data_IF_257201763727
#
_entry.id   IF_257201763727
#
_cell.length_a   1.000
_cell.length_b   1.000
_cell.length_c   1.000
_cell.angle_alpha   90.00
_cell.angle_beta   90.00
_cell.angle_gamma   90.00
#
_symmetry.space_group_name_H-M   'P 1'
#
loop_
_entity.id
_entity.type
_entity.pdbx_description
1 polymer ?
#
# COMPACT_ATOMS: atom_id res chain seq x y z
N UNK A 1 -8.77 63.11 -32.27
CA UNK A 1 -8.87 61.77 -32.38
C UNK A 1 -7.77 60.84 -33.09
N UNK A 2 -7.07 59.77 -32.12
CA UNK A 2 -5.30 59.69 -31.89
C UNK A 2 -5.62 58.45 -31.56
N UNK A 3 -5.33 57.12 -31.98
CA UNK A 3 -5.58 55.63 -31.81
C UNK A 3 -4.48 55.09 -30.77
N UNK A 4 -4.63 54.98 -29.74
CA UNK A 4 -3.72 54.31 -28.61
C UNK A 4 -2.96 52.58 -29.43
N UNK A 5 -1.97 52.48 -29.24
CA UNK A 5 -1.55 51.09 -29.58
C UNK A 5 0.03 51.11 -28.56
N UNK A 6 -0.11 50.51 -27.22
CA UNK A 6 0.40 50.13 -26.09
C UNK A 6 0.83 48.91 -26.47
N UNK A 7 2.00 47.89 -27.07
CA UNK A 7 2.18 46.54 -27.32
C UNK A 7 2.63 46.06 -25.80
N UNK A 8 1.76 45.44 -25.00
CA UNK A 8 1.89 44.57 -23.77
C UNK A 8 2.43 43.17 -24.25
N UNK A 9 3.61 43.15 -24.37
CA UNK A 9 4.30 41.59 -24.32
C UNK A 9 4.11 40.94 -22.55
N UNK A 10 2.90 39.99 -22.94
CA UNK A 10 2.72 38.79 -21.57
C UNK A 10 3.91 38.11 -22.04
N UNK A 11 5.45 37.86 -21.02
CA UNK A 11 5.68 36.73 -21.02
C UNK A 11 5.24 35.76 -20.15
N UNK A 12 4.73 34.55 -20.85
CA UNK A 12 4.14 33.32 -20.13
C UNK A 12 5.18 32.79 -19.66
N UNK A 13 5.09 32.68 -18.38
CA UNK A 13 6.05 31.69 -17.76
C UNK A 13 5.19 30.18 -17.62
N UNK A 14 5.41 29.43 -18.93
CA UNK A 14 4.92 27.99 -18.93
C UNK A 14 5.49 27.36 -17.11
N UNK A 15 4.81 27.24 -16.34
CA UNK A 15 5.05 26.54 -15.23
C UNK A 15 4.70 25.14 -15.68
N UNK A 16 5.88 24.00 -16.77
CA UNK A 16 5.52 22.59 -16.34
C UNK A 16 5.48 22.14 -15.17
N UNK A 17 4.32 22.30 -14.68
CA UNK A 17 3.68 21.26 -13.63
C UNK A 17 4.24 20.01 -13.67
N UNK A 18 5.45 19.43 -13.29
CA UNK A 18 5.87 18.27 -13.21
C UNK A 18 4.60 17.18 -12.53
N UNK A 19 4.55 16.33 -13.18
CA UNK A 19 4.03 15.32 -12.73
C UNK A 19 4.31 14.45 -11.62
N UNK A 20 4.31 14.87 -10.15
CA UNK A 20 5.16 14.02 -9.78
C UNK A 20 4.56 12.99 -9.84
N UNK A 21 5.35 12.06 -10.10
CA UNK A 21 4.99 10.00 -9.81
C UNK A 21 4.00 10.41 -8.36
N UNK A 22 3.24 9.39 -8.16
CA UNK A 22 3.04 9.14 -6.86
C UNK A 22 3.82 7.78 -6.30
N UNK A 23 4.76 8.17 -6.32
CA UNK A 23 5.77 7.32 -5.45
C UNK A 23 6.23 8.73 -3.97
N UNK A 24 5.84 9.10 -3.83
CA UNK A 24 5.56 9.71 -2.23
C UNK A 24 4.50 8.98 -1.60
N UNK A 25 3.46 7.76 -1.15
CA UNK A 25 2.64 7.24 -0.89
C UNK A 25 3.21 5.74 -0.83
N UNK A 26 3.43 4.67 0.41
CA UNK A 26 3.75 3.30 0.16
C UNK A 26 2.29 2.51 -0.25
N UNK A 27 2.67 1.86 -0.97
CA UNK A 27 1.64 0.89 -2.03
C UNK A 27 1.29 -0.26 -1.09
N UNK A 28 0.08 -0.39 -0.94
CA UNK A 28 -0.43 -1.92 -0.81
C UNK A 28 -0.61 -2.67 -1.74
N UNK A 29 -1.07 -4.13 -1.36
CA UNK A 29 -1.25 -4.55 -2.72
C UNK A 29 -1.68 -6.17 -1.84
N UNK A 30 -3.36 -6.12 -2.56
CA UNK A 30 -3.81 -7.21 -2.81
C UNK A 30 -3.25 -8.73 -3.49
N UNK A 31 -3.72 -9.92 -2.50
CA UNK A 31 -3.00 -11.45 -3.12
C UNK A 31 -3.24 -11.32 -4.47
N UNK A 32 -2.30 -12.60 -5.00
CA UNK A 32 -2.65 -12.70 -6.55
C UNK A 32 -3.66 -13.67 -6.51
N UNK A 33 -3.71 -14.55 -6.11
CA UNK A 33 -5.21 -15.63 -5.81
C UNK A 33 -6.13 -14.94 -6.27
N UNK A 34 -6.83 -15.35 -6.86
CA UNK A 34 -8.58 -15.09 -6.57
C UNK A 34 -9.40 -15.66 -6.04
N UNK A 35 -9.50 -14.55 -4.73
CA UNK A 35 -10.40 -14.98 -3.66
C UNK A 35 -11.60 -14.09 -3.62
N UNK A 36 -13.02 -14.55 -2.66
CA UNK A 36 -14.15 -13.98 -3.09
C UNK A 36 -13.78 -12.61 -2.21
N UNK A 37 -14.36 -11.99 -2.91
CA UNK A 37 -14.19 -10.67 -2.65
C UNK A 37 -12.54 -9.62 -2.64
N UNK A 38 -12.20 -10.28 -3.26
CA UNK A 38 -10.60 -9.13 -3.61
C UNK A 38 -11.03 -8.29 -4.56
N UNK A 39 -12.20 -8.13 -5.28
CA UNK A 39 -12.33 -7.50 -6.54
C UNK A 39 -12.89 -6.10 -5.82
N UNK A 40 -13.81 -6.51 -4.55
CA UNK A 40 -14.82 -5.33 -4.37
C UNK A 40 -13.55 -4.29 -3.27
N UNK A 41 -12.42 -5.32 -2.86
CA UNK A 41 -11.25 -4.13 -1.86
C UNK A 41 -10.37 -3.54 -3.37
N UNK A 42 -10.26 -3.98 -3.94
CA UNK A 42 -9.20 -3.39 -5.43
C UNK A 42 -10.58 -2.10 -5.70
N UNK A 43 -11.94 -2.25 -5.92
CA UNK A 43 -12.32 -1.30 -6.56
C UNK A 43 -12.89 -0.04 -5.95
N UNK A 44 -12.45 -0.46 -4.22
CA UNK A 44 -12.70 0.39 -3.04
C UNK A 44 -13.90 0.43 -2.51
N UNK A 45 -14.87 -0.73 -2.73
CA UNK A 45 -16.08 -0.88 -2.19
C UNK A 45 -15.66 -1.94 -0.76
N UNK A 46 -14.83 -0.92 0.15
CA UNK A 46 -14.12 -2.20 1.13
C UNK A 46 -15.27 -2.50 2.48
N UNK A 47 -16.53 -2.03 2.09
CA UNK A 47 -17.16 -2.84 3.36
C UNK A 47 -17.77 -3.72 2.65
N UNK A 48 -18.40 -4.08 1.56
CA UNK A 48 -18.66 -5.53 0.48
C UNK A 48 -17.19 -6.37 0.84
N UNK A 49 -16.45 -6.00 0.13
CA UNK A 49 -14.88 -6.37 0.03
C UNK A 49 -15.04 -7.35 1.69
N UNK A 50 -14.65 -6.68 2.71
CA UNK A 50 -14.34 -7.09 4.35
C UNK A 50 -15.62 -8.16 4.55
N UNK A 51 -16.59 -7.65 4.32
CA UNK A 51 -18.10 -8.78 4.27
C UNK A 51 -17.60 -10.24 3.43
N UNK A 52 -17.28 -10.63 2.24
CA UNK A 52 -17.39 -11.67 1.74
C UNK A 52 -15.98 -11.87 2.01
N UNK A 53 -15.01 -11.79 2.27
CA UNK A 53 -13.88 -12.11 3.09
C UNK A 53 -14.07 -12.66 3.91
N UNK A 54 -14.49 -12.07 5.45
CA UNK A 54 -14.95 -12.69 6.27
C UNK A 54 -15.40 -13.86 6.26
N UNK A 55 -16.83 -13.84 5.76
CA UNK A 55 -17.71 -14.78 5.03
C UNK A 55 -17.28 -16.02 4.68
N UNK A 56 -15.69 -15.80 3.87
CA UNK A 56 -14.82 -16.97 2.87
C UNK A 56 -14.17 -17.44 3.84
N UNK A 57 -13.83 -16.35 5.27
CA UNK A 57 -12.39 -16.87 5.98
C UNK A 57 -13.11 -18.15 6.46
N UNK A 58 -14.42 -17.65 7.44
CA UNK A 58 -15.23 -18.36 8.38
C UNK A 58 -15.31 -19.79 7.83
N UNK A 59 -15.68 -20.16 6.85
CA UNK A 59 -15.78 -21.53 5.94
C UNK A 59 -14.48 -22.02 5.75
N UNK A 60 -13.47 -21.39 6.04
CA UNK A 60 -11.84 -21.97 5.79
C UNK A 60 -11.19 -22.69 6.59
N UNK A 61 -10.97 -23.76 6.81
CA UNK A 61 -9.92 -24.45 7.95
C UNK A 61 -8.83 -24.13 7.77
N UNK A 62 -8.08 -24.64 6.57
CA UNK A 62 -6.76 -24.66 6.10
C UNK A 62 -5.75 -23.27 6.08
N UNK A 63 -4.71 -22.74 6.88
CA UNK A 63 -4.39 -22.27 6.82
C UNK A 63 -3.46 -21.56 6.16
N UNK A 64 -2.93 -22.19 5.26
CA UNK A 64 -2.61 -21.81 3.89
C UNK A 64 -3.50 -21.44 2.69
N UNK A 65 -5.02 -21.49 2.70
CA UNK A 65 -5.79 -20.66 2.39
C UNK A 65 -5.96 -19.92 2.57
N UNK A 66 -6.19 -19.99 4.05
CA UNK A 66 -6.92 -18.58 4.62
C UNK A 66 -6.02 -16.90 4.89
N UNK A 67 -4.59 -17.59 4.04
CA UNK A 67 -3.59 -16.81 4.48
C UNK A 67 -3.76 -15.20 3.29
N UNK A 68 -3.93 -15.54 1.70
CA UNK A 68 -4.60 -14.33 0.72
C UNK A 68 -6.05 -14.08 1.70
N UNK A 69 -6.68 -14.54 2.25
CA UNK A 69 -8.32 -13.67 2.74
C UNK A 69 -7.42 -13.10 3.78
N UNK A 70 -6.31 -13.20 4.87
CA UNK A 70 -6.29 -12.21 5.82
C UNK A 70 -5.16 -10.92 4.97
N UNK A 71 -4.55 -11.40 3.84
CA UNK A 71 -3.56 -10.67 2.85
C UNK A 71 -4.64 -9.32 2.34
N UNK A 72 -6.11 -9.99 1.80
CA UNK A 72 -6.92 -8.42 1.63
C UNK A 72 -7.44 -7.86 2.65
N UNK A 73 -7.83 -8.79 3.65
CA UNK A 73 -8.69 -8.21 4.81
C UNK A 73 -7.21 -6.88 5.37
N UNK A 74 -6.11 -7.20 5.94
CA UNK A 74 -4.99 -6.41 5.88
C UNK A 74 -5.28 -5.05 5.05
N UNK A 75 -5.20 -4.96 3.80
CA UNK A 75 -5.20 -4.26 2.62
C UNK A 75 -6.71 -3.21 3.14
N UNK A 76 -8.04 -3.60 3.00
CA UNK A 76 -9.02 -3.41 3.33
C UNK A 76 -9.14 -2.54 4.58
N UNK A 77 -8.72 -2.86 5.85
CA UNK A 77 -8.50 -2.28 7.16
C UNK A 77 -7.64 -1.33 7.27
N UNK A 78 -6.47 -1.33 6.38
CA UNK A 78 -5.35 0.01 6.07
C UNK A 78 -6.40 1.01 5.52
N UNK A 79 -6.69 0.62 4.25
CA UNK A 79 -7.32 1.76 3.47
C UNK A 79 -8.92 2.49 4.19
N UNK A 80 -9.53 1.53 5.33
CA UNK A 80 -10.41 1.95 5.94
C UNK A 80 -10.02 2.84 7.29
N UNK A 81 -8.38 2.53 7.78
CA UNK A 81 -8.08 3.20 8.84
C UNK A 81 -8.17 2.37 10.12
N UNK A 82 -8.80 1.00 10.48
CA UNK A 82 -9.02 0.38 11.15
C UNK A 82 -7.66 -0.47 11.43
N UNK A 83 -7.03 0.35 12.13
CA UNK A 83 -5.40 -0.37 12.47
C UNK A 83 -5.01 -1.38 13.09
N UNK A 84 -6.02 -1.49 14.24
CA UNK A 84 -5.89 -2.78 14.98
C UNK A 84 -6.93 -4.63 14.14
N UNK A 85 -7.55 -4.09 13.22
CA UNK A 85 -7.79 -5.35 12.65
C UNK A 85 -7.49 -5.36 11.47
N UNK A 86 -6.57 -4.49 11.31
CA UNK A 86 -5.41 -4.88 10.13
C UNK A 86 -4.37 -4.90 10.62
N UNK A 87 -3.79 -5.06 11.90
CA UNK A 87 -2.53 -5.60 12.44
C UNK A 87 -2.78 -7.29 13.04
N UNK A 88 -4.27 -7.22 13.36
CA UNK A 88 -4.44 -9.11 13.51
C UNK A 88 -4.45 -9.64 12.00
N UNK A 89 -4.63 -8.89 10.63
CA UNK A 89 -5.30 -9.43 10.11
C UNK A 89 -3.67 -9.80 9.05
N UNK A 90 -2.70 -8.28 8.42
CA UNK A 90 -1.43 -8.56 8.66
C UNK A 90 -0.50 -9.66 8.96
N UNK A 91 -0.66 -9.62 10.62
CA UNK A 91 0.02 -10.57 11.16
C UNK A 91 -0.25 -12.17 10.93
N UNK A 92 -1.36 -12.15 10.84
CA UNK A 92 -2.05 -13.70 10.35
C UNK A 92 -1.57 -13.94 8.60
N UNK A 93 -1.78 -13.24 7.96
CA UNK A 93 -1.11 -13.35 6.66
C UNK A 93 0.48 -13.82 6.50
N UNK A 94 1.00 -12.82 7.22
CA UNK A 94 2.65 -13.17 7.09
C UNK A 94 2.69 -14.58 7.85
N UNK A 95 1.57 -15.17 8.84
CA UNK A 95 2.48 -16.25 9.53
C UNK A 95 2.01 -18.09 8.73
N UNK A 96 1.03 -17.29 8.32
CA UNK A 96 0.22 -18.50 7.34
C UNK A 96 0.42 -18.53 5.82
N UNK A 97 1.45 -17.38 5.22
CA UNK A 97 1.69 -17.53 3.90
C UNK A 97 2.77 -18.27 3.66
N UNK A 98 2.82 -19.09 2.58
CA UNK A 98 3.90 -19.96 1.71
C UNK A 98 4.90 -18.86 1.42
N UNK A 99 4.42 -17.51 0.17
CA UNK A 99 5.18 -16.83 0.01
C UNK A 99 4.61 -15.38 0.68
N UNK A 100 5.47 -14.78 1.70
CA UNK A 100 5.49 -14.02 2.51
C UNK A 100 5.15 -12.59 1.94
N UNK A 101 5.81 -12.04 0.77
CA UNK A 101 6.59 -11.03 0.44
C UNK A 101 5.17 -10.16 0.03
N UNK A 102 4.11 -10.20 -0.19
CA UNK A 102 2.70 -9.06 -0.21
C UNK A 102 2.53 -9.00 0.96
N UNK A 103 2.55 -9.92 1.82
CA UNK A 103 2.03 -10.46 3.06
C UNK A 103 3.37 -8.94 3.86
N UNK A 104 4.16 -9.11 3.80
CA UNK A 104 5.20 -8.18 4.51
C UNK A 104 5.58 -7.15 4.00
N UNK A 105 5.16 -6.95 3.03
CA UNK A 105 4.92 -5.80 2.57
C UNK A 105 4.10 -4.65 3.20
N UNK A 106 2.72 -5.56 2.91
CA UNK A 106 1.46 -4.79 4.24
C UNK A 106 1.47 -4.63 5.35
N UNK A 107 2.19 -5.36 6.51
CA UNK A 107 2.63 -5.30 7.09
C UNK A 107 3.39 -4.27 7.67
N UNK A 108 4.60 -3.93 6.50
CA UNK A 108 5.70 -3.24 6.71
C UNK A 108 4.56 -1.71 6.71
N UNK A 109 3.88 -1.45 5.92
CA UNK A 109 3.12 -0.66 5.37
C UNK A 109 2.09 0.00 6.74
N UNK A 110 2.02 -0.61 7.36
CA UNK A 110 0.76 -0.63 8.53
C UNK A 110 1.90 -0.25 9.69
N UNK A 111 2.90 -0.43 9.58
CA UNK A 111 4.36 -0.54 11.01
C UNK A 111 4.47 1.10 10.82
N UNK A 112 4.50 1.93 9.29
CA UNK A 112 4.99 2.84 9.00
C UNK A 112 3.97 3.91 9.47
N UNK A 113 2.23 3.75 9.32
CA UNK A 113 1.36 3.98 9.69
C UNK A 113 1.10 4.56 11.04
N UNK A 114 1.51 3.26 11.87
CA UNK A 114 1.53 3.20 13.25
C UNK A 114 3.11 4.27 13.63
N UNK A 115 3.64 4.42 13.23
CA UNK A 115 5.19 5.23 13.50
C UNK A 115 5.96 4.16 14.30
N UNK A 116 5.85 2.79 13.93
CA UNK A 116 6.80 2.14 14.14
C UNK A 116 7.57 1.98 13.24
N UNK A 117 8.94 2.92 13.21
CA UNK A 117 9.83 3.10 11.66
C UNK A 117 10.77 1.80 11.42
N UNK A 118 11.41 1.21 12.48
CA UNK A 118 12.51 0.18 12.67
C UNK A 118 11.30 -0.60 11.91
N UNK A 119 10.39 -1.32 12.90
CA UNK A 119 9.62 -2.61 11.54
C UNK A 119 9.28 -1.73 10.34
N UNK A 120 8.94 -0.76 10.20
CA UNK A 120 8.59 -0.91 8.66
C UNK A 120 9.58 -1.05 8.02
N UNK A 121 10.60 -0.40 7.74
CA UNK A 121 11.87 -0.92 6.92
C UNK A 121 12.25 -2.80 7.23
N UNK A 122 12.50 -2.53 8.73
CA UNK A 122 12.81 -4.64 8.62
C UNK A 122 11.69 -5.44 7.76
N UNK A 123 9.94 -5.32 7.77
CA UNK A 123 9.56 -6.07 7.04
C UNK A 123 9.34 -5.81 5.47
N UNK A 124 9.60 -4.39 5.37
CA UNK A 124 10.01 -4.20 4.08
C UNK A 124 11.52 -4.88 3.37
N UNK A 125 12.46 -4.96 3.83
CA UNK A 125 13.86 -5.92 3.70
C UNK A 125 13.26 -7.30 3.50
N UNK A 126 12.52 -7.72 4.44
CA UNK A 126 12.18 -9.09 4.59
C UNK A 126 11.04 -9.58 3.19
N UNK A 127 10.39 -8.35 3.01
CA UNK A 127 9.38 -8.42 1.70
C UNK A 127 10.03 -9.43 0.19
N UNK A 128 11.47 -8.00 0.61
CA UNK A 128 11.67 -8.32 -0.76
C UNK A 128 13.13 -9.19 -0.92
N UNK A 129 13.39 -9.35 0.37
CA UNK A 129 14.35 -10.74 0.64
C UNK A 129 13.43 -12.30 0.07
N UNK A 130 12.23 -12.11 0.34
CA UNK A 130 11.03 -13.23 0.27
C UNK A 130 10.80 -13.49 -1.44
N UNK A 131 10.76 -12.17 -1.83
CA UNK A 131 10.41 -12.02 -3.69
C UNK A 131 11.05 -10.79 -4.16
N UNK A 132 12.39 -11.25 -4.47
CA UNK A 132 13.12 -10.09 -5.26
C UNK A 132 12.36 -9.33 -6.60
N UNK A 133 11.27 -9.70 -6.72
CA UNK A 133 10.78 -9.16 -7.96
C UNK A 133 9.42 -9.17 -7.71
N UNK A 134 9.16 -8.51 -6.50
CA UNK A 134 7.92 -7.81 -6.38
C UNK A 134 8.49 -6.14 -6.13
N UNK A 135 8.14 -5.77 -7.20
CA UNK A 135 8.76 -3.98 -7.50
C UNK A 135 8.04 -3.21 -6.77
N UNK A 136 6.77 -3.81 -5.79
CA UNK A 136 6.04 -2.37 -5.05
C UNK A 136 7.19 -2.64 -3.79
N UNK A 137 7.20 -4.03 -3.14
CA UNK A 137 8.12 -4.12 -1.95
C UNK A 137 9.32 -3.15 -2.40
N UNK A 138 10.05 -3.73 -3.42
CA UNK A 138 11.03 -2.74 -3.41
C UNK A 138 11.25 -0.97 -3.38
N UNK A 139 10.07 -0.50 -4.46
CA UNK A 139 9.52 0.87 -4.47
C UNK A 139 9.26 1.00 -2.65
N UNK A 140 8.45 0.45 -2.06
CA UNK A 140 8.15 1.37 -0.62
C UNK A 140 9.09 1.12 0.18
N UNK A 141 10.53 -0.25 0.23
CA UNK A 141 11.63 -0.12 0.90
C UNK A 141 12.32 1.44 0.45
N UNK A 142 12.74 1.98 -0.99
CA UNK A 142 13.12 2.59 -1.59
C UNK A 142 12.35 4.16 -0.97
N UNK A 143 11.18 4.14 -0.57
CA UNK A 143 10.53 5.22 0.17
C UNK A 143 10.71 5.53 1.35
N UNK A 144 10.65 4.06 2.24
CA UNK A 144 10.97 4.52 3.62
C UNK A 144 12.64 4.49 3.92
N UNK A 145 13.47 4.20 3.31
CA UNK A 145 15.06 4.61 3.47
C UNK A 145 15.42 5.71 3.43
N UNK A 146 14.48 6.62 2.38
CA UNK A 146 14.73 7.95 1.67
C UNK A 146 14.04 8.30 3.27
N UNK A 147 12.65 8.48 3.74
CA UNK A 147 12.14 9.29 4.75
C UNK A 147 13.03 9.34 5.89
N UNK A 148 13.46 7.72 6.40
CA UNK A 148 14.55 7.88 7.21
C UNK A 148 15.77 8.60 7.38
N UNK A 149 16.56 8.65 6.19
CA UNK A 149 17.48 9.82 5.71
C UNK A 149 16.91 11.29 6.33
N UNK A 150 15.49 11.74 5.32
CA UNK A 150 15.68 12.86 5.90
C UNK A 150 14.94 13.25 7.01
N UNK A 151 14.38 12.27 8.35
CA UNK A 151 14.71 12.46 9.45
C UNK A 151 15.27 12.64 10.49
N UNK A 152 16.85 12.22 10.06
CA UNK A 152 18.13 12.42 10.53
C UNK A 152 18.79 13.57 10.27
N UNK A 153 18.60 14.45 9.37
CA UNK A 153 18.86 15.95 9.10
C UNK A 153 18.23 16.72 10.11
#
# INVERSE_FOLDING_TARGET
MIKVLTLATTLLFATSALAQSDNSVFKLRTTVEDVYGVQDVENGDYASGIRKLNAQLARTSVASMQAPLHTNLCVAHIATSNLEAAQTHCEKAVEQSGNKSIALNNLAVLNCLESKATLCVENFERSVSANKFNRFSTSNLTLANTRLQITKN
#
